data_IF_889083020464
#
_entry.id   IF_889083020464
#
_cell.length_a   1.000
_cell.length_b   1.000
_cell.length_c   1.000
_cell.angle_alpha   90.00
_cell.angle_beta   90.00
_cell.angle_gamma   90.00
#
_symmetry.space_group_name_H-M   'P 1'
#
loop_
_entity.id
_entity.type
_entity.pdbx_description
1 polymer ?
#
# COMPACT_ATOMS: atom_id res chain seq x y z
N UNK A 1 27.81 15.05 -2.30
CA UNK A 1 26.95 14.86 -3.45
C UNK A 1 26.59 13.32 -3.27
N UNK A 2 25.60 12.63 -2.58
CA UNK A 2 25.69 11.43 -2.28
C UNK A 2 24.20 10.68 -1.43
N UNK A 3 23.11 10.84 -2.54
CA UNK A 3 21.77 10.48 -2.00
C UNK A 3 20.68 9.88 -3.59
N UNK A 4 21.54 9.59 -4.27
CA UNK A 4 21.24 8.37 -5.61
C UNK A 4 21.92 7.69 -5.58
N UNK A 5 22.24 6.82 -5.16
CA UNK A 5 22.79 5.62 -5.68
C UNK A 5 22.24 4.69 -5.04
N UNK A 6 21.29 4.58 -3.68
CA UNK A 6 20.66 3.63 -3.12
C UNK A 6 19.22 3.74 -4.33
N UNK A 7 18.98 4.62 -5.41
CA UNK A 7 17.92 3.83 -6.16
C UNK A 7 18.31 3.12 -7.55
N UNK A 8 19.45 3.87 -7.54
CA UNK A 8 20.20 2.98 -9.03
C UNK A 8 20.59 1.96 -8.56
N UNK A 9 21.01 1.29 -7.24
CA UNK A 9 21.17 0.20 -7.14
C UNK A 9 19.99 -1.08 -7.15
N UNK A 10 18.81 -0.54 -6.31
CA UNK A 10 17.62 -1.40 -6.86
C UNK A 10 17.57 -1.55 -7.85
N UNK A 11 17.39 -0.51 -8.71
CA UNK A 11 17.20 -0.84 -10.29
C UNK A 11 17.94 -1.77 -11.15
N UNK A 12 19.23 -1.54 -10.55
CA UNK A 12 20.47 -2.88 -11.07
C UNK A 12 19.64 -4.03 -10.50
N UNK A 13 19.84 -4.21 -9.29
CA UNK A 13 19.29 -5.52 -8.95
C UNK A 13 18.08 -6.03 -9.13
N UNK A 14 17.39 -5.40 -9.53
CA UNK A 14 15.84 -5.90 -10.24
C UNK A 14 16.38 -5.92 -11.34
N UNK A 15 17.22 -5.42 -12.53
CA UNK A 15 17.57 -6.08 -13.59
C UNK A 15 18.29 -6.77 -13.48
N UNK A 16 19.13 -7.51 -12.73
CA UNK A 16 19.94 -8.86 -12.84
C UNK A 16 19.32 -9.77 -12.98
N UNK A 17 17.95 -9.67 -12.14
CA UNK A 17 17.39 -10.76 -11.82
C UNK A 17 16.14 -10.88 -12.92
N UNK A 18 15.44 -10.11 -13.34
CA UNK A 18 14.50 -9.99 -14.38
C UNK A 18 14.54 -9.89 -15.96
N UNK A 19 16.11 -8.92 -16.02
CA UNK A 19 16.63 -9.10 -17.44
C UNK A 19 16.37 -7.28 -17.96
N UNK A 20 14.73 -7.53 -18.05
CA UNK A 20 14.06 -6.73 -18.57
C UNK A 20 13.19 -5.93 -18.02
N UNK A 21 12.95 -4.79 -17.76
CA UNK A 21 12.33 -3.38 -16.84
C UNK A 21 11.79 -3.19 -18.01
N UNK A 22 10.14 -3.46 -17.98
CA UNK A 22 9.27 -2.58 -19.27
C UNK A 22 9.15 -1.19 -18.66
N UNK A 23 8.53 -0.18 -19.95
CA UNK A 23 8.76 1.39 -19.45
C UNK A 23 7.51 1.45 -18.47
N UNK A 24 6.60 0.67 -17.44
CA UNK A 24 5.81 0.95 -16.57
C UNK A 24 6.40 0.94 -15.65
N UNK A 25 7.91 0.79 -15.04
CA UNK A 25 7.95 0.83 -13.91
C UNK A 25 8.41 1.66 -12.94
N UNK A 26 7.69 1.95 -11.89
CA UNK A 26 7.68 3.27 -11.25
C UNK A 26 8.41 2.45 -9.73
N UNK A 27 9.02 3.60 -9.29
CA UNK A 27 9.58 3.51 -7.89
C UNK A 27 9.47 4.61 -6.99
N UNK A 28 8.53 3.99 -6.07
CA UNK A 28 8.38 4.99 -4.69
C UNK A 28 9.36 5.32 -3.90
N UNK A 29 9.14 6.98 -3.23
CA UNK A 29 10.79 7.13 -2.51
C UNK A 29 10.84 6.08 -1.56
N UNK A 30 12.17 5.97 -0.88
CA UNK A 30 12.52 4.76 0.39
C UNK A 30 11.61 5.29 1.44
N UNK A 31 10.93 4.84 1.71
CA UNK A 31 10.36 5.10 3.31
C UNK A 31 11.00 4.42 4.82
N UNK A 32 11.54 5.38 5.52
CA UNK A 32 12.00 4.44 6.99
C UNK A 32 11.72 3.16 7.54
N UNK A 33 11.93 2.54 7.73
CA UNK A 33 11.34 1.26 8.54
C UNK A 33 11.93 1.14 9.54
N UNK A 34 11.68 0.06 10.46
CA UNK A 34 12.18 -0.59 11.58
C UNK A 34 13.58 -1.06 11.33
N UNK A 35 14.61 -0.58 12.48
CA UNK A 35 16.45 -0.98 12.76
C UNK A 35 16.72 -0.24 11.60
N UNK A 36 16.83 1.66 11.55
CA UNK A 36 17.24 2.12 10.30
C UNK A 36 16.96 1.40 8.87
N UNK A 37 16.37 0.45 8.72
CA UNK A 37 16.03 -0.25 7.63
C UNK A 37 14.54 0.62 6.60
N UNK A 38 15.23 0.84 5.01
CA UNK A 38 14.51 1.45 4.39
C UNK A 38 13.22 0.54 3.82
N UNK A 39 12.32 1.16 2.95
CA UNK A 39 11.59 0.30 2.16
C UNK A 39 10.75 1.06 1.28
N UNK A 40 10.77 0.54 0.07
CA UNK A 40 10.58 1.03 -1.17
C UNK A 40 9.27 0.42 -1.88
N UNK A 41 8.29 0.74 -2.48
CA UNK A 41 7.21 0.26 -3.39
C UNK A 41 7.44 0.46 -4.77
N UNK A 42 7.68 -0.98 -5.41
CA UNK A 42 7.65 -0.97 -7.05
C UNK A 42 6.38 -1.00 -7.73
N UNK A 43 5.98 -0.61 -8.45
CA UNK A 43 5.39 -0.85 -9.24
C UNK A 43 5.68 -1.28 -10.91
N UNK A 44 5.16 -2.94 -11.55
CA UNK A 44 5.61 -3.01 -12.34
C UNK A 44 4.56 -4.43 -12.89
N UNK A 45 4.91 -4.60 -14.05
CA UNK A 45 3.70 -5.86 -14.98
C UNK A 45 3.42 -7.13 -13.97
N UNK A 46 2.13 -7.79 -14.21
CA UNK A 46 1.93 -8.72 -13.18
C UNK A 46 3.11 -10.00 -12.94
N UNK A 47 3.94 -9.84 -14.48
CA UNK A 47 5.05 -11.03 -14.96
C UNK A 47 6.19 -11.00 -14.18
N UNK A 48 6.75 -9.74 -14.27
CA UNK A 48 8.13 -9.18 -13.39
C UNK A 48 8.02 -9.29 -12.14
N UNK A 49 6.29 -8.95 -11.34
CA UNK A 49 6.41 -8.77 -10.02
C UNK A 49 6.18 -10.30 -9.70
N UNK A 50 5.55 -11.31 -10.51
CA UNK A 50 5.42 -12.96 -10.17
C UNK A 50 6.79 -13.40 -9.96
N UNK A 51 7.40 -13.43 -10.95
CA UNK A 51 9.03 -13.14 -10.68
C UNK A 51 9.75 -12.69 -9.75
N UNK A 52 9.53 -12.06 -8.97
CA UNK A 52 10.28 -11.17 -8.39
C UNK A 52 9.74 -11.61 -6.87
N UNK A 53 8.25 -12.36 -6.65
CA UNK A 53 8.28 -12.97 -5.26
C UNK A 53 8.37 -13.99 -5.03
N UNK A 54 9.11 -14.54 -6.11
CA UNK A 54 9.53 -16.12 -6.24
C UNK A 54 10.53 -15.94 -5.78
N UNK A 55 11.58 -15.15 -5.66
CA UNK A 55 12.57 -15.03 -4.39
C UNK A 55 12.60 -14.54 -3.34
N UNK A 56 12.60 -14.77 -2.33
CA UNK A 56 12.10 -14.72 -0.88
C UNK A 56 12.99 -12.98 -0.88
N UNK A 57 14.29 -13.40 -0.87
CA UNK A 57 15.36 -11.85 -0.77
C UNK A 57 15.89 -11.52 -1.69
N UNK A 58 15.80 -9.92 -2.46
CA UNK A 58 16.60 -9.57 -3.50
C UNK A 58 18.14 -8.66 -2.10
N UNK A 59 19.64 -8.75 -2.98
CA UNK A 59 20.36 -8.43 -2.72
C UNK A 59 20.85 -7.35 -3.21
N UNK A 60 20.43 -5.89 -2.26
CA UNK A 60 20.72 -4.60 -2.98
C UNK A 60 22.37 -3.99 -2.21
N UNK A 61 23.32 -4.25 -2.78
CA UNK A 61 24.84 -3.94 -2.32
C UNK A 61 24.82 -5.14 -1.41
N UNK A 62 24.94 -4.38 0.10
CA UNK A 62 25.56 -5.54 1.04
C UNK A 62 23.90 -5.84 2.10
N UNK A 63 22.69 -5.54 1.66
CA UNK A 63 21.38 -5.16 2.19
C UNK A 63 20.67 -6.72 1.33
N UNK A 64 20.31 -7.35 2.26
CA UNK A 64 19.21 -8.40 2.05
C UNK A 64 17.77 -7.80 1.94
N UNK A 65 17.15 -7.73 1.05
CA UNK A 65 16.09 -7.02 1.10
C UNK A 65 14.61 -7.76 0.78
N UNK A 66 13.71 -8.01 1.83
CA UNK A 66 12.41 -8.93 1.48
C UNK A 66 11.76 -8.64 0.86
N UNK A 67 11.24 -8.94 -0.41
CA UNK A 67 10.18 -8.95 -1.03
C UNK A 67 8.74 -8.99 -0.43
N UNK A 68 7.83 -8.55 -0.81
CA UNK A 68 6.52 -8.76 -0.36
C UNK A 68 5.77 -8.00 -1.35
N UNK A 69 4.40 -8.91 -2.11
CA UNK A 69 3.31 -8.46 -2.28
C UNK A 69 2.53 -7.83 -1.90
N UNK A 70 2.44 -5.81 -2.25
CA UNK A 70 1.32 -5.22 -2.05
C UNK A 70 0.13 -5.41 -1.69
N UNK A 71 -0.73 -6.06 0.11
CA UNK A 71 -1.63 -5.98 -0.12
C UNK A 71 -2.52 -4.73 -0.52
N UNK A 72 -3.84 -4.61 -1.79
CA UNK A 72 -4.28 -3.55 -1.92
C UNK A 72 -5.24 -4.00 -1.61
N UNK A 73 -6.12 -3.49 -0.71
CA UNK A 73 -7.06 -3.33 0.05
C UNK A 73 -8.21 -2.64 -0.37
N UNK A 74 -9.31 -3.55 -1.25
CA UNK A 74 -10.56 -2.26 -1.54
C UNK A 74 -11.62 -1.97 -0.73
N UNK A 75 -11.79 -1.05 -0.89
CA UNK A 75 -12.70 -0.05 0.27
C UNK A 75 -13.86 -0.21 -0.92
N UNK A 76 -15.17 -0.06 0.04
CA UNK A 76 -16.73 0.32 -0.22
C UNK A 76 -16.35 1.67 -1.05
N UNK A 77 -16.83 1.87 -1.65
CA UNK A 77 -16.89 3.83 -2.11
C UNK A 77 -18.25 3.96 -1.20
N UNK A 78 -19.04 3.84 -0.90
CA UNK A 78 -20.35 4.04 0.03
C UNK A 78 -20.00 4.23 1.22
N UNK A 79 -19.61 3.29 2.24
CA UNK A 79 -19.21 3.22 3.22
C UNK A 79 -17.78 3.22 4.22
N UNK A 80 -16.74 2.63 2.95
CA UNK A 80 -15.43 2.76 3.58
C UNK A 80 -15.27 1.67 4.19
N UNK A 81 -15.84 0.54 4.44
CA UNK A 81 -15.80 -1.04 4.80
C UNK A 81 -15.06 -1.36 4.38
N UNK A 82 -13.91 -2.13 4.28
CA UNK A 82 -13.11 -3.53 3.82
C UNK A 82 -13.64 -4.95 3.79
N UNK A 83 -14.43 -4.99 4.00
CA UNK A 83 -15.27 -6.07 4.33
C UNK A 83 -16.19 -6.72 2.50
N UNK A 84 -16.73 -5.80 2.42
CA UNK A 84 -17.52 -5.84 0.95
C UNK A 84 -17.47 -4.62 0.31
N UNK A 85 -18.08 -5.06 -0.75
CA UNK A 85 -18.37 -4.22 -2.02
C UNK A 85 -19.71 -3.10 -2.12
N UNK A 86 -19.81 -2.52 -3.28
CA UNK A 86 -20.54 -1.15 -3.46
C UNK A 86 -22.00 -1.83 -3.37
N UNK A 87 -21.95 -2.97 -4.13
CA UNK A 87 -23.43 -3.56 -4.27
C UNK A 87 -24.31 -4.44 -3.16
N UNK A 88 -23.73 -4.46 -2.50
CA UNK A 88 -23.81 -5.65 -1.10
C UNK A 88 -23.71 -4.74 0.23
N UNK A 89 -23.57 -3.63 -0.15
CA UNK A 89 -23.29 -2.33 1.24
C UNK A 89 -25.01 -2.03 1.58
N UNK A 90 -24.70 -2.33 2.78
CA UNK A 90 -25.98 -1.76 4.02
C UNK A 90 -25.52 -0.53 4.83
N UNK A 91 -24.05 -0.18 4.36
CA UNK A 91 -23.32 0.83 5.64
C UNK A 91 -24.00 2.34 5.01
N UNK A 92 -23.82 3.27 6.07
CA UNK A 92 -24.03 4.77 5.66
C UNK A 92 -23.46 5.09 4.82
N UNK A 93 -23.65 5.92 3.39
CA UNK A 93 -23.29 6.71 2.19
C UNK A 93 -22.35 7.75 2.89
N UNK A 94 -20.91 7.59 2.40
CA UNK A 94 -19.97 8.60 2.90
C UNK A 94 -19.06 9.07 1.58
N UNK A 95 -19.86 8.98 0.58
CA UNK A 95 -19.19 9.33 -0.92
C UNK A 95 -18.76 10.61 -1.31
N UNK A 96 -19.25 11.81 -0.85
CA UNK A 96 -19.50 13.23 -0.43
C UNK A 96 -18.39 13.96 0.97
N UNK A 97 -18.38 12.66 1.72
CA UNK A 97 -17.36 12.87 2.73
C UNK A 97 -15.69 12.99 2.45
N UNK A 98 -14.99 14.26 2.82
CA UNK A 98 -14.16 14.86 2.97
C UNK A 98 -13.03 13.22 3.96
N UNK A 99 -12.16 12.54 3.18
CA UNK A 99 -11.60 11.73 3.75
C UNK A 99 -10.52 12.02 4.82
N UNK A 100 -10.53 12.92 5.24
CA UNK A 100 -9.75 13.73 6.42
C UNK A 100 -10.36 13.75 7.34
N UNK A 101 -11.50 14.42 7.79
CA UNK A 101 -12.45 14.96 8.56
C UNK A 101 -13.95 14.12 8.62
N UNK A 102 -14.15 13.58 7.70
CA UNK A 102 -15.60 12.84 7.54
C UNK A 102 -16.68 13.89 7.29
N UNK A 103 -16.50 14.90 6.90
CA UNK A 103 -17.52 16.04 6.56
C UNK A 103 -17.63 16.27 4.80
N UNK A 104 -18.75 16.74 5.26
CA UNK A 104 -18.65 17.57 4.09
C UNK A 104 -18.75 18.96 3.31
N UNK A 105 -18.42 19.58 2.08
CA UNK A 105 -18.45 20.66 1.66
C UNK A 105 -17.00 21.15 1.33
N UNK A 106 -16.02 20.33 1.52
CA UNK A 106 -14.86 20.38 1.03
C UNK A 106 -13.65 19.53 0.54
N UNK A 107 -13.26 19.51 -0.26
CA UNK A 107 -12.10 18.30 -0.21
C UNK A 107 -10.77 17.91 0.71
N UNK A 108 -10.15 16.86 0.48
CA UNK A 108 -9.23 16.82 1.09
C UNK A 108 -7.72 17.88 1.45
N UNK A 109 -7.49 18.55 -0.16
CA UNK A 109 -6.69 19.06 -0.07
C UNK A 109 -6.75 20.33 1.20
N UNK A 110 -8.37 20.84 1.01
CA UNK A 110 -8.34 21.93 1.63
C UNK A 110 -9.19 22.22 3.20
N UNK A 111 -8.96 20.86 3.55
CA UNK A 111 -9.90 20.14 4.53
C UNK A 111 -9.24 21.03 6.24
N UNK A 112 -9.93 22.16 6.38
CA UNK A 112 -9.65 22.91 7.83
C UNK A 112 -9.79 22.08 9.02
N UNK A 113 -10.39 20.82 9.03
CA UNK A 113 -10.97 19.94 9.93
C UNK A 113 -9.72 19.13 10.44
N UNK A 114 -9.26 18.78 11.59
CA UNK A 114 -8.59 17.56 12.05
C UNK A 114 -8.79 15.98 11.63
N UNK A 115 -7.99 15.82 11.84
CA UNK A 115 -8.30 14.11 11.03
C UNK A 115 -9.10 12.97 11.92
N UNK A 116 -10.58 12.99 11.33
CA UNK A 116 -11.46 12.08 12.17
C UNK A 116 -11.35 10.76 10.98
N UNK A 117 -11.25 9.85 11.79
CA UNK A 117 -11.82 8.65 11.47
C UNK A 117 -12.96 8.13 11.48
N UNK A 118 -13.84 7.93 10.82
CA UNK A 118 -15.00 7.58 10.60
C UNK A 118 -15.49 5.81 11.01
N UNK A 119 -14.52 4.87 10.89
CA UNK A 119 -14.73 3.48 10.92
C UNK A 119 -14.53 3.28 12.12
N UNK A 120 -13.82 3.90 13.19
CA UNK A 120 -13.57 3.75 14.51
C UNK A 120 -13.64 5.27 15.36
N UNK A 121 -13.95 5.02 16.76
CA UNK A 121 -14.29 6.35 17.88
C UNK A 121 -13.04 6.92 17.80
N UNK A 122 -11.54 6.39 17.63
CA UNK A 122 -10.27 7.17 18.04
C UNK A 122 -10.49 8.14 16.46
N UNK A 123 -10.63 9.35 16.62
CA UNK A 123 -10.77 10.75 16.00
C UNK A 123 -9.32 11.62 15.97
N UNK A 124 -8.35 10.52 15.87
CA UNK A 124 -6.91 10.72 16.08
C UNK A 124 -6.25 10.27 14.71
N UNK A 125 -7.30 9.97 13.72
CA UNK A 125 -6.42 9.58 12.22
C UNK A 125 -6.96 9.87 10.65
N UNK A 126 -6.85 10.00 9.87
CA UNK A 126 -7.08 9.56 8.41
C UNK A 126 -7.98 8.41 8.45
N UNK A 127 -8.85 8.43 8.04
CA UNK A 127 -9.26 6.83 7.29
C UNK A 127 -8.16 6.17 6.46
N UNK A 128 -8.15 5.24 6.39
CA UNK A 128 -7.41 4.21 5.54
C UNK A 128 -6.06 4.85 5.89
N UNK A 129 -5.81 4.83 7.36
CA UNK A 129 -4.48 4.59 7.70
C UNK A 129 -4.00 3.67 8.63
N UNK A 130 -2.97 3.15 8.65
CA UNK A 130 -1.95 2.24 9.57
C UNK A 130 -2.73 2.23 11.38
N UNK A 131 -2.94 3.38 11.50
CA UNK A 131 -3.43 3.75 12.60
C UNK A 131 -4.87 3.45 13.08
N UNK A 132 -5.60 3.11 11.84
CA UNK A 132 -7.06 2.43 12.19
C UNK A 132 -6.73 1.05 13.10
N UNK A 133 -7.57 0.91 13.87
CA UNK A 133 -7.89 -0.50 14.07
C UNK A 133 -8.28 -1.74 13.03
N UNK A 134 -9.67 -0.93 12.15
CA UNK A 134 -10.64 -1.95 11.89
C UNK A 134 -9.74 -2.28 10.14
N UNK A 135 -8.47 -1.07 9.81
CA UNK A 135 -8.16 -0.93 8.45
C UNK A 135 -6.65 -1.89 8.99
N UNK A 136 -5.78 -1.36 10.21
CA UNK A 136 -4.87 -2.62 9.92
C UNK A 136 -5.48 -4.51 10.29
N UNK A 137 -6.56 -4.54 10.82
CA UNK A 137 -7.09 -5.73 10.91
C UNK A 137 -6.97 -6.19 9.49
N UNK A 138 -8.21 -4.99 8.82
CA UNK A 138 -8.11 -5.92 7.01
C UNK A 138 -6.65 -5.80 6.36
N UNK A 139 -6.00 -4.88 6.49
CA UNK A 139 -4.17 -5.47 6.31
C UNK A 139 -3.83 -6.47 6.61
N UNK A 140 -3.70 -6.95 8.00
CA UNK A 140 -3.42 -8.43 8.44
C UNK A 140 -4.41 -9.42 7.49
N UNK A 141 -5.81 -9.42 7.37
CA UNK A 141 -6.35 -10.22 6.49
C UNK A 141 -5.79 -10.21 5.30
N UNK A 142 -5.51 -9.37 4.26
CA UNK A 142 -4.91 -9.56 3.10
C UNK A 142 -3.95 -9.93 2.94
N UNK A 143 -2.33 -9.10 3.70
CA UNK A 143 -1.32 -9.97 3.80
C UNK A 143 -1.50 -11.57 4.16
N UNK A 144 -2.12 -12.22 5.24
CA UNK A 144 -2.14 -12.87 5.13
C UNK A 144 -2.79 -13.75 4.34
N UNK A 145 -3.57 -13.52 3.24
CA UNK A 145 -4.39 -14.30 2.14
C UNK A 145 -3.58 -14.29 1.05
N UNK A 146 -2.54 -13.16 0.94
CA UNK A 146 -2.00 -12.75 -0.07
C UNK A 146 -0.49 -13.94 0.21
N UNK A 147 -0.26 -14.50 1.26
CA UNK A 147 0.75 -15.50 1.82
C UNK A 147 0.15 -16.76 1.23
N UNK A 148 -1.34 -16.99 1.78
CA UNK A 148 -1.47 -18.49 1.52
C UNK A 148 -2.47 -18.72 -0.18
N UNK A 149 -2.63 -17.70 -0.77
CA UNK A 149 -2.69 -17.65 -1.92
C UNK A 149 -2.05 -17.02 -3.09
N UNK A 150 -0.93 -17.36 -3.77
CA UNK A 150 -0.42 -17.24 -4.63
C UNK A 150 -0.87 -16.80 -6.23
N UNK A 151 -2.06 -17.74 -6.13
CA UNK A 151 -2.52 -17.89 -7.48
C UNK A 151 -4.31 -17.20 -7.56
N UNK A 152 -4.78 -16.77 -7.45
CA UNK A 152 -5.67 -16.07 -7.93
C UNK A 152 -6.09 -14.48 -7.77
N UNK A 153 -5.71 -13.69 -8.38
CA UNK A 153 -5.69 -12.31 -8.98
C UNK A 153 -6.79 -12.61 -10.52
N UNK A 154 -7.94 -13.13 -10.72
CA UNK A 154 -8.85 -13.36 -11.44
C UNK A 154 -9.28 -11.54 -11.54
#
# INVERSE_FOLDING_TARGET
MEETTSREEIIQAITEKVGTLQNTFQLSNLRPNANNTQAATIITDKATADSLLQVPTLRIGIVRCSLERKADIKKCKRCWAHDHTEEHCNGPDRRKLCYKCSEEGHTVKECPNNEKCPMCEDNRHRAGTGKCRKFRRALSYYRNKNRTNPTNLQ
#
